data_IF_580287297651
#
_entry.id   IF_580287297651
#
_cell.length_a   1.000
_cell.length_b   1.000
_cell.length_c   1.000
_cell.angle_alpha   90.00
_cell.angle_beta   90.00
_cell.angle_gamma   90.00
#
_symmetry.space_group_name_H-M   'P 1'
#
loop_
_entity.id
_entity.type
_entity.pdbx_description
1 polymer ?
#
# COMPACT_ATOMS: atom_id res chain seq x y z
N UNK A 1 29.72 28.31 -0.08
CA UNK A 1 28.98 29.81 -1.50
C UNK A 1 27.59 29.20 -1.77
N UNK A 2 26.38 29.52 -1.34
CA UNK A 2 25.77 30.52 -0.45
C UNK A 2 24.68 29.84 0.48
N UNK A 3 25.25 30.42 1.96
CA UNK A 3 24.21 29.85 3.13
C UNK A 3 23.57 31.26 2.94
N UNK A 4 21.94 31.05 2.62
CA UNK A 4 20.95 32.13 2.14
C UNK A 4 20.54 31.99 3.54
N UNK A 5 20.26 32.63 4.78
CA UNK A 5 19.70 32.15 5.34
C UNK A 5 17.75 31.55 5.37
N UNK A 6 17.57 30.48 4.89
CA UNK A 6 16.30 29.87 4.94
C UNK A 6 15.02 30.61 5.85
N UNK A 7 14.34 31.40 4.97
CA UNK A 7 13.00 32.05 5.91
C UNK A 7 12.37 31.22 6.73
N UNK A 8 11.88 31.43 8.02
CA UNK A 8 11.21 30.17 8.79
C UNK A 8 10.03 29.95 8.01
N UNK A 9 9.42 30.77 6.83
CA UNK A 9 8.64 30.07 6.32
C UNK A 9 8.92 29.12 4.80
N UNK A 10 10.26 29.31 4.82
CA UNK A 10 10.54 28.07 3.36
C UNK A 10 11.01 27.02 4.43
N UNK A 11 11.99 26.64 5.72
CA UNK A 11 12.16 26.13 6.30
C UNK A 11 10.52 25.36 7.05
N UNK A 12 9.81 25.98 7.16
CA UNK A 12 8.31 24.76 7.31
C UNK A 12 7.78 24.48 6.42
N UNK A 13 7.56 25.26 5.37
CA UNK A 13 7.43 24.67 3.55
C UNK A 13 7.52 23.19 3.47
N UNK A 14 9.07 23.46 3.25
CA UNK A 14 10.29 22.21 3.33
C UNK A 14 9.39 20.89 4.26
N UNK A 15 9.65 21.22 5.39
CA UNK A 15 9.07 20.44 6.49
C UNK A 15 7.77 20.10 6.30
N UNK A 16 6.64 20.54 5.90
CA UNK A 16 5.52 19.79 5.47
C UNK A 16 5.51 19.15 3.96
N UNK A 17 6.47 19.47 3.31
CA UNK A 17 6.37 18.61 2.34
C UNK A 17 7.05 17.10 2.40
N UNK A 18 8.31 17.53 3.21
CA UNK A 18 8.96 16.32 3.99
C UNK A 18 8.00 15.14 4.67
N UNK A 19 7.17 15.54 5.53
CA UNK A 19 5.71 15.09 6.31
C UNK A 19 4.82 14.50 5.26
N UNK A 20 4.43 14.92 4.66
CA UNK A 20 3.58 14.46 3.26
C UNK A 20 4.16 13.57 2.42
N UNK A 21 5.69 13.34 2.10
CA UNK A 21 6.09 12.75 1.27
C UNK A 21 6.20 11.06 2.29
N UNK A 22 6.62 11.64 3.55
CA UNK A 22 6.63 10.11 4.10
C UNK A 22 5.67 9.25 4.79
N UNK A 23 4.56 10.16 4.47
CA UNK A 23 3.26 9.50 5.02
C UNK A 23 2.69 8.61 3.38
N UNK A 24 2.45 7.12 4.28
CA UNK A 24 2.65 6.14 3.03
C UNK A 24 0.70 5.70 3.21
N UNK A 25 -0.23 6.27 2.10
CA UNK A 25 -1.72 5.80 2.36
C UNK A 25 -1.99 4.83 1.76
N UNK A 26 -1.93 4.74 0.73
CA UNK A 26 -2.19 3.72 -0.41
C UNK A 26 -1.71 3.86 -1.89
N UNK A 27 -1.09 2.47 -2.26
CA UNK A 27 -1.01 2.54 -3.74
C UNK A 27 -1.70 1.28 -4.35
N UNK A 28 -1.71 1.57 -6.10
CA UNK A 28 -1.61 0.26 -6.72
C UNK A 28 -0.80 -0.91 -6.47
N UNK A 29 -1.37 -2.30 -6.25
CA UNK A 29 -0.26 -3.20 -6.28
C UNK A 29 -0.86 -4.23 -6.84
N UNK A 30 0.46 -5.28 -7.46
CA UNK A 30 0.47 -6.57 -7.94
C UNK A 30 1.02 -7.54 -7.02
N UNK A 31 -0.17 -8.79 -7.01
CA UNK A 31 0.10 -9.88 -6.29
C UNK A 31 1.73 -10.76 -7.01
N UNK A 32 2.68 -10.87 -6.58
CA UNK A 32 3.79 -11.65 -6.47
C UNK A 32 3.53 -12.88 -5.98
N UNK A 33 2.96 -13.44 -5.01
CA UNK A 33 3.36 -14.47 -4.41
C UNK A 33 1.44 -14.51 -3.57
N UNK A 34 0.78 -15.37 -3.52
CA UNK A 34 -0.46 -15.77 -2.37
C UNK A 34 -0.07 -16.98 -1.89
N UNK A 35 -0.57 -17.10 -0.74
CA UNK A 35 -0.49 -17.74 0.30
C UNK A 35 -2.23 -17.79 0.30
N UNK A 36 -2.39 -19.14 0.42
CA UNK A 36 -4.30 -19.44 0.78
C UNK A 36 -4.69 -19.83 1.89
N UNK A 37 -3.86 -20.66 2.77
CA UNK A 37 -4.13 -20.82 4.04
C UNK A 37 -4.07 -20.12 5.34
N UNK A 38 -2.77 -19.12 4.70
CA UNK A 38 -3.21 -17.32 6.18
C UNK A 38 -3.66 -16.62 5.23
N UNK A 39 -4.09 -16.26 4.00
CA UNK A 39 -4.78 -15.49 3.10
C UNK A 39 -3.59 -13.77 3.39
N UNK A 40 -2.89 -13.91 2.83
CA UNK A 40 -1.52 -13.22 2.58
C UNK A 40 -1.06 -13.59 1.39
N UNK A 41 -0.52 -12.30 0.97
CA UNK A 41 0.42 -12.26 0.06
C UNK A 41 1.21 -11.19 -0.11
N UNK A 42 2.58 -11.75 -0.92
CA UNK A 42 3.41 -10.88 -1.60
C UNK A 42 3.09 -9.80 -2.30
N UNK A 43 3.16 -8.33 -2.07
CA UNK A 43 2.28 -7.39 -2.69
C UNK A 43 3.67 -6.59 -3.54
N UNK A 44 3.89 -6.03 -4.88
CA UNK A 44 5.17 -5.56 -5.57
C UNK A 44 3.55 -3.78 -6.03
N UNK A 45 4.00 -3.01 -5.36
CA UNK A 45 3.62 -1.40 -5.49
C UNK A 45 3.56 -1.19 -6.77
N UNK A 46 2.96 -0.89 -7.66
CA UNK A 46 2.99 -0.54 -9.21
C UNK A 46 3.38 0.97 -9.99
N UNK A 47 3.02 1.67 -8.42
CA UNK A 47 3.70 3.31 -9.06
C UNK A 47 4.90 3.79 -8.13
N UNK A 48 5.94 4.14 -8.75
CA UNK A 48 6.96 4.59 -8.11
C UNK A 48 7.43 6.16 -7.53
N UNK A 49 7.89 5.98 -6.59
CA UNK A 49 8.19 6.83 -6.12
C UNK A 49 9.25 8.12 -6.78
N UNK A 50 8.32 9.45 -6.73
CA UNK A 50 9.74 10.29 -7.59
C UNK A 50 10.16 11.44 -6.28
N UNK A 51 11.03 11.60 -6.41
CA UNK A 51 12.54 11.89 -5.24
C UNK A 51 13.40 13.43 -5.91
N UNK A 52 13.58 14.42 -5.47
CA UNK A 52 14.47 15.22 -5.67
C UNK A 52 15.70 14.87 -4.84
N UNK A 53 16.38 15.09 -5.57
CA UNK A 53 17.89 14.72 -5.34
C UNK A 53 18.83 16.01 -5.12
N UNK A 54 20.01 15.73 -4.19
CA UNK A 54 20.46 16.80 -3.71
C UNK A 54 21.11 17.82 -4.71
N UNK A 55 21.49 17.19 -5.79
CA UNK A 55 21.95 17.69 -7.67
C UNK A 55 20.55 18.45 -8.16
N UNK A 56 19.56 18.49 -7.61
CA UNK A 56 18.00 18.89 -8.34
C UNK A 56 17.68 18.28 -9.09
N UNK A 57 18.13 17.08 -9.97
CA UNK A 57 17.57 15.87 -10.66
C UNK A 57 16.71 15.27 -9.87
N UNK A 58 15.97 14.35 -10.71
CA UNK A 58 14.30 13.57 -10.77
C UNK A 58 14.96 12.08 -10.34
N UNK A 59 15.18 12.07 -9.72
CA UNK A 59 15.05 10.48 -9.19
C UNK A 59 13.67 9.78 -9.22
N UNK A 60 13.78 8.45 -9.67
CA UNK A 60 12.51 7.61 -9.58
C UNK A 60 12.82 6.45 -9.14
N UNK A 61 12.45 5.68 -7.83
CA UNK A 61 12.28 4.67 -7.44
C UNK A 61 11.44 3.76 -7.35
N UNK A 62 11.82 2.32 -7.59
CA UNK A 62 10.86 1.43 -7.71
C UNK A 62 10.47 1.12 -6.46
N UNK A 63 9.54 0.98 -5.67
CA UNK A 63 9.24 0.44 -4.14
C UNK A 63 9.66 -1.15 -4.29
N UNK A 64 9.96 -1.56 -2.75
CA UNK A 64 10.14 -2.80 -2.95
C UNK A 64 8.89 -3.61 -3.07
N UNK A 65 8.68 -5.15 -2.64
CA UNK A 65 7.95 -6.02 -2.85
C UNK A 65 7.70 -6.26 -1.12
N UNK A 66 6.18 -5.84 -0.85
CA UNK A 66 5.54 -5.73 0.80
C UNK A 66 5.31 -7.83 1.08
N UNK A 67 6.05 -8.04 2.04
CA UNK A 67 5.78 -9.12 2.51
C UNK A 67 4.61 -9.57 3.11
N UNK A 68 3.90 -10.65 3.04
CA UNK A 68 2.97 -11.42 3.91
C UNK A 68 1.93 -9.89 4.31
N UNK A 69 1.43 -9.35 3.54
CA UNK A 69 0.14 -8.68 3.36
C UNK A 69 -0.84 -9.28 3.13
N UNK A 70 -1.53 -8.91 4.66
CA UNK A 70 -3.01 -9.72 4.32
C UNK A 70 -4.41 -9.37 3.22
N UNK A 71 -4.65 -10.07 2.52
CA UNK A 71 -5.82 -10.04 1.78
C UNK A 71 -7.34 -9.96 2.24
N UNK A 72 -7.73 -8.79 1.94
CA UNK A 72 -9.12 -8.52 2.40
C UNK A 72 -10.58 -9.33 1.18
N UNK A 73 -11.19 -10.31 1.87
CA UNK A 73 -12.22 -10.36 1.25
C UNK A 73 -13.90 -9.94 1.76
N UNK A 74 -14.29 -9.24 1.02
CA UNK A 74 -15.41 -8.55 1.35
C UNK A 74 -16.69 -9.85 2.01
N UNK A 75 -16.84 -9.42 3.05
CA UNK A 75 -17.89 -10.13 3.84
C UNK A 75 -17.81 -10.19 5.51
N UNK A 76 -18.76 -10.36 5.83
CA UNK A 76 -18.97 -10.23 7.64
C UNK A 76 -19.79 -11.55 8.11
N UNK A 77 -20.02 -12.11 9.23
CA UNK A 77 -20.69 -13.72 9.80
C UNK A 77 -20.24 -14.16 8.81
N UNK A 78 -21.25 -15.05 9.01
CA UNK A 78 -21.62 -16.47 7.91
C UNK A 78 -21.13 -16.04 6.52
N UNK A 79 -21.13 -14.55 6.19
CA UNK A 79 -21.14 -14.56 4.68
C UNK A 79 -19.90 -13.59 4.11
N UNK A 80 -18.96 -14.81 3.02
CA UNK A 80 -17.83 -13.92 2.51
C UNK A 80 -18.18 -14.10 0.83
N UNK A 81 -17.70 -13.16 0.32
CA UNK A 81 -17.47 -13.32 -1.06
C UNK A 81 -15.58 -13.45 -1.60
N UNK A 82 -15.50 -15.01 -1.91
CA UNK A 82 -13.69 -15.10 -2.13
C UNK A 82 -13.81 -15.24 -3.80
N UNK A 83 -12.41 -15.10 -4.46
CA UNK A 83 -12.58 -15.13 -5.47
C UNK A 83 -11.30 -15.91 -5.96
N UNK A 84 -10.75 -16.47 -6.93
CA UNK A 84 -9.08 -16.95 -7.06
C UNK A 84 -8.44 -16.08 -6.73
N UNK A 85 -7.49 -15.99 -6.22
CA UNK A 85 -6.07 -14.67 -6.08
C UNK A 85 -5.10 -15.68 -6.80
N UNK A 86 -4.56 -14.86 -8.04
CA UNK A 86 -3.41 -15.62 -8.83
C UNK A 86 -2.55 -14.60 -8.67
N UNK A 87 -0.97 -14.79 -9.15
CA UNK A 87 0.14 -14.12 -9.21
C UNK A 87 -0.35 -12.89 -10.73
N UNK A 88 0.17 -11.65 -10.21
CA UNK A 88 0.08 -11.11 -11.34
C UNK A 88 -1.60 -10.17 -10.82
N UNK A 89 -2.56 -10.61 -10.37
CA UNK A 89 -3.42 -10.19 -9.45
C UNK A 89 -3.40 -8.74 -9.03
N UNK A 90 -4.28 -7.69 -9.28
CA UNK A 90 -3.88 -6.70 -8.95
C UNK A 90 -5.25 -5.77 -8.02
N UNK A 91 -4.74 -4.95 -7.20
CA UNK A 91 -5.42 -4.21 -6.18
C UNK A 91 -5.36 -3.17 -5.42
N UNK A 92 -5.76 -2.93 -4.64
CA UNK A 92 -5.32 -1.76 -3.63
C UNK A 92 -4.63 -2.29 -2.44
N UNK A 93 -3.60 -1.39 -1.96
CA UNK A 93 -2.41 -1.64 -1.38
C UNK A 93 -2.93 -0.35 -0.33
N UNK A 94 -3.48 -0.95 0.92
CA UNK A 94 -3.50 0.27 2.10
C UNK A 94 -2.60 -0.12 2.88
N UNK A 95 -1.82 1.17 3.42
CA UNK A 95 -1.12 1.30 4.54
C UNK A 95 -1.77 1.70 5.76
N UNK A 96 -1.70 1.25 7.13
CA UNK A 96 -1.62 1.31 8.37
C UNK A 96 -1.00 2.65 8.83
N UNK A 97 -1.66 3.25 9.68
CA UNK A 97 -1.74 4.34 10.37
C UNK A 97 -0.13 4.07 11.74
N UNK A 98 -0.38 2.42 11.97
CA UNK A 98 0.34 1.49 12.64
C UNK A 98 0.78 0.35 12.88
N UNK A 99 1.75 -0.12 13.52
CA UNK A 99 2.19 -1.59 13.31
C UNK A 99 1.17 -2.59 13.19
N UNK A 100 1.10 -3.44 12.10
CA UNK A 100 0.12 -4.40 12.10
C UNK A 100 0.64 -5.56 12.73
N UNK A 101 2.17 -5.65 12.58
CA UNK A 101 2.81 -6.70 13.06
C UNK A 101 2.35 -8.26 13.94
N UNK A 102 2.26 -7.54 15.48
CA UNK A 102 1.62 -8.25 16.59
C UNK A 102 -0.10 -8.40 16.27
N UNK A 103 -0.97 -8.07 15.47
CA UNK A 103 -2.12 -7.71 15.37
C UNK A 103 -2.10 -9.11 14.35
N UNK A 104 -1.67 -9.59 13.51
CA UNK A 104 -1.66 -10.42 12.43
C UNK A 104 -1.24 -11.92 13.23
N UNK A 105 -0.87 -11.65 13.99
CA UNK A 105 0.08 -12.92 15.02
C UNK A 105 -0.95 -12.94 15.96
N UNK A 106 -1.55 -12.28 16.96
CA UNK A 106 -1.65 -12.58 18.02
C UNK A 106 -3.99 -12.30 17.77
N UNK A 107 -3.99 -11.35 17.13
CA UNK A 107 -5.65 -10.91 16.66
C UNK A 107 -5.57 -10.23 18.00
N UNK A 108 -7.39 -9.58 18.23
CA UNK A 108 -8.25 -8.95 18.69
C UNK A 108 -7.52 -7.69 19.47
N UNK A 109 -7.30 -7.65 20.38
CA UNK A 109 -6.82 -6.26 21.03
C UNK A 109 -5.16 -6.36 21.32
N UNK A 110 -4.65 -5.58 20.59
CA UNK A 110 -3.08 -5.48 21.16
C UNK A 110 -2.66 -4.53 21.49
N UNK A 111 -1.42 -4.13 22.28
CA UNK A 111 -0.56 -3.11 22.28
C UNK A 111 0.25 -3.43 20.80
N UNK A 112 0.92 -2.43 20.00
CA UNK A 112 1.89 -2.59 18.87
C UNK A 112 3.29 -3.50 19.31
N UNK A 113 3.70 -2.24 20.43
CA UNK A 113 4.90 -2.60 21.06
C UNK A 113 6.24 -2.16 19.90
N UNK A 114 5.45 -0.92 19.18
CA UNK A 114 6.20 -0.81 17.79
C UNK A 114 5.70 0.15 17.61
N UNK A 115 6.55 1.62 17.21
CA UNK A 115 6.55 3.12 17.25
C UNK A 115 6.54 3.48 15.47
N UNK A 116 6.29 2.60 14.85
CA UNK A 116 6.25 3.09 13.18
C UNK A 116 5.13 2.85 12.88
N UNK A 117 5.09 3.99 12.33
CA UNK A 117 3.71 4.92 11.50
C UNK A 117 3.62 4.90 10.15
N UNK A 118 2.62 4.92 9.47
CA UNK A 118 2.16 4.98 7.86
C UNK A 118 3.24 4.11 6.94
N UNK A 119 4.24 2.83 8.00
CA UNK A 119 5.38 2.62 7.39
C UNK A 119 4.89 1.26 5.84
N UNK A 120 5.63 1.03 4.88
CA UNK A 120 5.30 0.44 3.78
C UNK A 120 5.26 -1.11 4.08
N UNK A 121 5.55 -2.04 5.34
CA UNK A 121 5.43 -2.93 5.78
C UNK A 121 3.92 -3.05 6.16
N UNK A 122 3.12 -2.28 6.51
CA UNK A 122 1.84 -2.46 7.31
C UNK A 122 0.91 -2.20 6.21
N UNK A 123 0.99 -3.27 5.23
CA UNK A 123 0.06 -3.00 4.24
C UNK A 123 -1.07 -3.75 4.85
N UNK A 124 -2.17 -3.42 3.99
CA UNK A 124 -3.38 -4.34 3.40
C UNK A 124 -3.74 -4.17 2.15
N UNK A 125 -4.40 -5.58 1.96
CA UNK A 125 -4.62 -5.85 -0.21
C UNK A 125 -5.92 -5.92 0.00
N UNK A 126 -6.32 -5.32 -1.09
CA UNK A 126 -8.10 -5.33 -1.13
C UNK A 126 -8.02 -5.82 -2.85
N UNK A 127 -8.31 -6.89 -3.55
CA UNK A 127 -8.73 -6.90 -4.65
C UNK A 127 -9.18 -6.52 -5.22
N UNK A 128 -9.14 -5.94 -6.71
CA UNK A 128 -9.96 -6.09 -8.04
C UNK A 128 -9.75 -4.57 -8.71
N UNK A 129 -8.76 -3.53 -7.66
CA UNK A 129 -8.45 -2.28 -8.52
C UNK A 129 -7.89 -2.98 -9.78
N UNK A 130 -7.67 -1.94 -10.67
CA UNK A 130 -7.41 -2.11 -12.46
C UNK A 130 -6.92 -0.90 -13.04
N UNK A 131 -6.09 -0.95 -13.61
CA UNK A 131 -5.62 0.09 -14.29
C UNK A 131 -6.51 0.31 -15.44
N UNK A 132 -6.83 1.33 -16.56
CA UNK A 132 -7.48 1.49 -17.85
C UNK A 132 -6.73 0.97 -19.17
N UNK A 133 -5.48 0.27 -18.65
CA UNK A 133 -4.80 -0.37 -19.86
C UNK A 133 -5.40 -1.49 -19.89
N UNK A 134 -5.90 -2.18 -18.94
CA UNK A 134 -6.64 -3.91 -18.85
C UNK A 134 -7.36 -3.73 -17.80
N UNK A 135 -8.83 -3.02 -18.75
CA UNK A 135 -10.05 -3.19 -18.23
C UNK A 135 -10.81 -4.68 -18.19
N UNK A 136 -11.72 -4.75 -17.43
CA UNK A 136 -12.52 -6.03 -17.53
C UNK A 136 -13.08 -6.26 -18.60
N UNK A 137 -12.68 -7.92 -19.42
CA UNK A 137 -13.20 -8.30 -20.48
C UNK A 137 -14.71 -7.90 -20.60
N UNK A 138 -15.50 -8.09 -19.37
CA UNK A 138 -17.22 -7.98 -19.43
C UNK A 138 -17.54 -7.13 -17.63
N UNK A 139 -18.14 -6.53 -17.95
CA UNK A 139 -18.77 -5.85 -16.44
C UNK A 139 -20.10 -5.34 -16.45
N UNK A 140 -21.28 -6.34 -16.72
CA UNK A 140 -22.12 -6.11 -16.98
C UNK A 140 -22.86 -5.60 -15.40
N UNK A 141 -24.11 -4.09 -15.60
CA UNK A 141 -24.42 -3.47 -14.67
C UNK A 141 -25.34 -4.46 -14.02
N UNK A 142 -25.67 -5.90 -14.03
CA UNK A 142 -27.57 -5.94 -13.65
C UNK A 142 -27.14 -7.26 -13.01
N UNK A 143 -25.63 -8.04 -13.06
CA UNK A 143 -25.81 -9.02 -12.55
C UNK A 143 -24.48 -9.35 -12.04
N UNK A 144 -23.76 -10.15 -10.41
CA UNK A 144 -22.47 -11.06 -10.57
C UNK A 144 -22.24 -11.83 -11.93
N UNK A 145 -20.79 -11.06 -11.65
CA UNK A 145 -19.80 -12.41 -12.95
C UNK A 145 -18.91 -13.26 -11.90
N UNK A 146 -19.15 -14.41 -12.13
CA UNK A 146 -17.77 -14.99 -11.50
C UNK A 146 -17.02 -15.61 -12.45
#
# INVERSE_FOLDING_TARGET
MSDTPQTLQEVLSVLADTIRLSINTCLPGRITRYDETRQRADVQPLVKLRRLTEESDIAVDTLPVVPAVPVVFPGAGSWRLTFPIQEGSTGLLIFSQASLDRWLVSGGLVDPEDDRRFDLSDGIFIPGLRDFGHPLKSAPLDRLTL
#
